data_IF_462893533336
#
_entry.id   IF_462893533336
#
_cell.length_a   1.000
_cell.length_b   1.000
_cell.length_c   1.000
_cell.angle_alpha   90.00
_cell.angle_beta   90.00
_cell.angle_gamma   90.00
#
_symmetry.space_group_name_H-M   'P 1'
#
loop_
_entity.id
_entity.type
_entity.pdbx_description
1 polymer ?
#
# COMPACT_ATOMS: atom_id res chain seq x y z
N UNK A 1 -9.78 9.97 -4.73
CA UNK A 1 -9.00 8.56 -5.21
C UNK A 1 -9.99 7.51 -4.29
N UNK A 2 -11.16 7.89 -4.71
CA UNK A 2 -12.54 6.62 -4.13
C UNK A 2 -13.30 6.52 -5.65
N UNK A 3 -12.87 6.95 -6.82
CA UNK A 3 -12.94 7.49 -8.14
C UNK A 3 -13.30 6.30 -9.36
N UNK A 4 -12.31 4.87 -8.45
CA UNK A 4 -12.14 4.11 -9.67
C UNK A 4 -13.82 2.74 -9.86
N UNK A 5 -13.95 3.27 -11.06
CA UNK A 5 -15.50 2.33 -11.20
C UNK A 5 -15.15 0.99 -11.10
N UNK A 6 -16.04 0.39 -10.48
CA UNK A 6 -16.27 -0.90 -9.58
C UNK A 6 -15.81 -1.27 -8.84
N UNK A 7 -14.99 0.03 -7.84
CA UNK A 7 -14.29 -0.51 -6.40
C UNK A 7 -15.76 -0.23 -5.31
N UNK A 8 -15.27 -1.34 -4.37
CA UNK A 8 -16.63 -1.44 -3.15
C UNK A 8 -16.81 0.28 -2.72
N UNK A 9 -17.82 0.84 -2.57
CA UNK A 9 -18.20 1.95 -2.03
C UNK A 9 -17.87 2.16 -0.43
N UNK A 10 -18.01 1.20 -0.21
CA UNK A 10 -18.65 0.78 1.71
C UNK A 10 -16.95 0.79 2.14
N UNK A 11 -16.03 0.76 1.54
CA UNK A 11 -14.31 0.54 1.64
C UNK A 11 -14.40 1.99 1.58
N UNK A 12 -14.38 2.44 0.34
CA UNK A 12 -14.11 3.93 -0.01
C UNK A 12 -14.17 4.95 0.83
N UNK A 13 -12.81 5.51 1.94
CA UNK A 13 -12.82 6.61 2.58
C UNK A 13 -13.29 7.99 1.70
N UNK A 14 -14.28 8.61 2.53
CA UNK A 14 -14.43 10.11 1.69
C UNK A 14 -13.33 10.67 2.38
N UNK A 15 -12.28 10.74 3.57
CA UNK A 15 -11.34 11.56 4.00
C UNK A 15 -10.04 11.50 3.80
N UNK A 16 -9.71 12.51 3.33
CA UNK A 16 -8.05 12.61 2.97
C UNK A 16 -7.17 11.96 4.20
N UNK A 17 -6.93 12.87 5.06
CA UNK A 17 -6.36 12.37 6.32
C UNK A 17 -6.93 11.22 7.53
N UNK A 18 -5.96 10.64 7.98
CA UNK A 18 -6.38 9.91 9.23
C UNK A 18 -7.05 11.05 10.27
N UNK A 19 -8.35 10.36 10.84
CA UNK A 19 -8.81 11.05 11.96
C UNK A 19 -8.08 11.10 13.52
N UNK A 20 -7.31 11.61 14.09
CA UNK A 20 -6.76 11.09 15.68
C UNK A 20 -7.32 10.18 16.30
N UNK A 21 -8.32 9.72 16.13
CA UNK A 21 -9.61 8.80 16.98
C UNK A 21 -8.75 7.13 15.99
N UNK A 22 -8.28 7.07 14.79
CA UNK A 22 -8.21 6.17 14.23
C UNK A 22 -7.00 5.83 14.59
N UNK A 23 -6.21 4.30 15.10
CA UNK A 23 -5.06 4.39 15.75
C UNK A 23 -4.86 3.78 13.88
N UNK A 24 -3.28 4.26 13.82
CA UNK A 24 -2.30 3.82 13.07
C UNK A 24 -1.96 2.56 12.65
N UNK A 25 -2.57 2.11 11.37
CA UNK A 25 -2.19 0.78 10.71
C UNK A 25 -3.32 0.16 11.01
N UNK A 26 -4.78 0.54 11.08
CA UNK A 26 -6.07 0.19 11.16
C UNK A 26 -6.24 -0.04 9.68
N UNK A 27 -6.69 -1.70 9.33
CA UNK A 27 -7.32 -1.64 7.88
C UNK A 27 -8.45 -2.63 8.05
N UNK A 28 -9.39 -2.19 7.16
CA UNK A 28 -10.48 -2.67 6.86
C UNK A 28 -10.51 -3.68 5.27
N UNK A 29 -11.12 -4.55 5.42
CA UNK A 29 -11.24 -5.76 4.10
C UNK A 29 -12.48 -5.66 3.39
N UNK A 30 -12.60 -6.18 2.32
CA UNK A 30 -13.83 -6.42 1.37
C UNK A 30 -13.36 -7.69 0.58
N UNK A 31 -14.11 -8.81 0.57
CA UNK A 31 -13.61 -9.80 -0.30
C UNK A 31 -14.67 -10.01 -1.65
N UNK A 32 -14.85 -10.24 -2.61
CA UNK A 32 -15.40 -10.63 -3.51
C UNK A 32 -15.84 -12.17 -4.14
N UNK A 33 -16.69 -12.13 -3.30
CA UNK A 33 -16.40 -14.01 -3.90
C UNK A 33 -17.01 -14.42 -4.92
N UNK A 34 -17.50 -13.46 -5.74
CA UNK A 34 -18.10 -13.92 -6.96
C UNK A 34 -17.23 -14.08 -8.18
N UNK A 35 -15.92 -13.62 -7.98
CA UNK A 35 -14.82 -14.16 -9.02
C UNK A 35 -13.58 -14.72 -8.56
N UNK A 36 -13.32 -16.54 -9.17
CA UNK A 36 -12.42 -17.14 -8.96
C UNK A 36 -10.95 -17.08 -9.12
N UNK A 37 -10.29 -16.37 -8.69
CA UNK A 37 -9.80 -16.35 -7.64
C UNK A 37 -10.34 -15.76 -6.49
N UNK A 38 -10.85 -15.17 -5.13
CA UNK A 38 -11.22 -13.98 -4.50
C UNK A 38 -10.58 -13.04 -4.53
N UNK A 39 -10.96 -11.82 -5.02
CA UNK A 39 -10.72 -10.55 -5.41
C UNK A 39 -10.61 -9.85 -3.85
N UNK A 40 -9.42 -9.41 -2.75
CA UNK A 40 -9.51 -8.80 -2.08
C UNK A 40 -9.03 -7.20 -1.88
N UNK A 41 -9.75 -6.14 -1.45
CA UNK A 41 -9.87 -4.42 -1.27
C UNK A 41 -9.40 -5.09 0.29
N UNK A 42 -8.45 -3.83 0.30
CA UNK A 42 -8.21 -3.31 1.71
C UNK A 42 -7.90 -2.13 1.82
N UNK A 43 -8.14 -1.00 2.80
CA UNK A 43 -7.80 0.04 3.26
C UNK A 43 -7.08 0.16 4.17
N UNK A 44 -6.04 1.12 4.23
CA UNK A 44 -4.70 0.94 5.72
C UNK A 44 -4.62 1.77 5.83
N UNK A 45 -4.62 2.44 7.25
CA UNK A 45 -4.45 3.75 7.44
C UNK A 45 -3.16 4.19 8.26
N UNK A 46 -2.59 4.60 7.64
CA UNK A 46 -1.46 5.27 7.82
C UNK A 46 -1.32 6.51 8.07
N UNK A 47 -0.98 7.85 7.63
CA UNK A 47 -1.06 9.03 7.20
C UNK A 47 -2.34 9.37 6.33
N UNK A 48 -2.25 9.19 5.44
CA UNK A 48 -3.54 9.00 4.39
C UNK A 48 -4.03 7.86 4.27
N UNK A 49 -5.36 7.48 4.08
CA UNK A 49 -5.95 6.43 3.31
C UNK A 49 -5.26 5.41 2.25
N UNK A 50 -4.87 4.54 2.30
CA UNK A 50 -4.26 3.95 1.01
C UNK A 50 -5.34 2.94 1.12
N UNK A 51 -5.42 2.35 -0.28
CA UNK A 51 -6.72 1.42 -0.95
C UNK A 51 -5.72 0.54 -1.62
N UNK A 52 -5.75 -0.76 -0.99
CA UNK A 52 -4.93 -2.14 -2.57
C UNK A 52 -5.65 -3.07 -2.94
N UNK A 53 -5.93 -3.90 -3.87
CA UNK A 53 -6.20 -4.38 -4.43
C UNK A 53 -5.80 -5.69 -4.28
N UNK A 54 -6.04 -6.55 -4.54
CA UNK A 54 -5.35 -8.34 -5.12
C UNK A 54 -5.98 -9.37 -4.99
N UNK A 55 -5.49 -10.24 -5.72
CA UNK A 55 -6.24 -11.55 -6.03
C UNK A 55 -5.46 -12.38 -5.32
N UNK A 56 -5.79 -13.25 -4.57
CA UNK A 56 -5.42 -14.02 -3.82
C UNK A 56 -4.47 -13.98 -2.72
N UNK A 57 -4.19 -12.55 -2.13
CA UNK A 57 -3.02 -12.62 -1.06
C UNK A 57 -3.91 -12.52 -0.33
N UNK A 58 -2.69 -12.73 1.33
CA UNK A 58 -2.73 -13.18 2.54
C UNK A 58 -2.80 -11.91 3.17
N UNK A 59 -4.32 -11.90 4.00
CA UNK A 59 -4.73 -11.43 4.75
C UNK A 59 -4.40 -11.17 6.30
N UNK A 60 -3.35 -12.25 6.58
CA UNK A 60 -2.29 -12.12 7.88
C UNK A 60 -2.31 -10.72 8.23
N UNK A 61 -1.96 -10.93 9.52
CA UNK A 61 -1.65 -8.86 9.71
C UNK A 61 0.08 -9.39 10.39
N UNK A 62 0.68 -8.53 9.32
CA UNK A 62 2.13 -8.19 9.82
C UNK A 62 2.89 -7.27 10.39
N UNK A 63 4.04 -6.52 10.49
CA UNK A 63 4.93 -5.27 10.79
C UNK A 63 5.07 -4.55 9.89
N UNK A 64 5.16 -3.35 9.71
CA UNK A 64 5.90 -2.27 8.50
C UNK A 64 6.58 -1.22 9.43
N UNK A 65 7.41 -1.28 9.11
CA UNK A 65 8.53 -0.24 9.77
C UNK A 65 8.41 1.33 9.06
N UNK A 66 7.89 2.20 9.64
CA UNK A 66 7.16 3.41 9.19
C UNK A 66 7.73 4.66 9.80
N UNK A 67 8.20 5.77 9.05
CA UNK A 67 8.61 7.28 10.31
C UNK A 67 7.25 7.75 9.97
N UNK A 68 6.89 7.87 11.56
CA UNK A 68 5.81 8.24 12.01
C UNK A 68 6.19 9.88 12.38
N UNK A 69 5.47 11.05 12.07
CA UNK A 69 5.40 12.08 12.43
C UNK A 69 5.82 12.57 13.94
N UNK A 70 6.44 13.45 13.77
CA UNK A 70 7.68 13.84 15.52
C UNK A 70 8.49 13.11 15.79
N UNK A 71 8.48 11.84 15.11
CA UNK A 71 9.21 10.72 15.79
C UNK A 71 10.78 10.80 15.78
N UNK A 72 11.22 12.12 15.24
CA UNK A 72 12.36 12.15 15.14
C UNK A 72 13.59 11.73 14.36
N UNK A 73 12.96 11.18 13.45
CA UNK A 73 13.70 10.14 12.23
C UNK A 73 13.39 8.52 13.01
N UNK A 74 13.18 8.46 14.07
CA UNK A 74 13.14 7.13 14.39
C UNK A 74 11.67 5.99 13.95
N UNK A 75 11.69 4.91 12.89
CA UNK A 75 11.19 3.65 12.47
C UNK A 75 10.01 3.34 13.83
N UNK A 76 8.79 3.31 13.85
CA UNK A 76 7.91 2.91 14.42
C UNK A 76 7.33 1.04 13.73
N UNK A 77 7.14 0.08 14.61
CA UNK A 77 6.25 -1.07 13.66
C UNK A 77 4.89 -0.68 13.62
N UNK A 78 4.48 -0.79 12.69
CA UNK A 78 3.11 -0.48 12.50
C UNK A 78 2.34 -1.50 11.82
N UNK A 79 0.92 -1.85 12.80
CA UNK A 79 0.21 -3.56 11.93
C UNK A 79 0.00 -3.40 10.72
N UNK A 80 0.09 -3.60 9.77
CA UNK A 80 0.31 -4.03 8.06
C UNK A 80 -0.15 -5.32 7.75
N UNK A 81 -1.10 -5.91 6.68
CA UNK A 81 -1.46 -6.71 6.16
C UNK A 81 -0.46 -7.50 5.35
N UNK A 82 -0.31 -8.61 5.35
CA UNK A 82 0.96 -9.12 4.49
C UNK A 82 0.88 -8.97 3.35
N UNK A 83 -0.52 -8.77 2.45
CA UNK A 83 -0.42 -8.51 0.93
C UNK A 83 -0.09 -6.86 0.75
N UNK A 84 0.60 -5.80 1.72
CA UNK A 84 0.73 -4.89 2.13
C UNK A 84 2.11 -4.64 2.31
N UNK A 85 2.72 -5.75 3.15
CA UNK A 85 4.15 -6.13 3.55
C UNK A 85 4.72 -6.56 1.61
N UNK A 86 4.16 -7.28 1.41
CA UNK A 86 4.38 -7.70 -0.06
C UNK A 86 4.33 -6.91 -1.26
N UNK A 87 3.40 -5.83 -1.28
CA UNK A 87 3.29 -4.90 -2.40
C UNK A 87 4.57 -4.03 -2.06
N UNK A 88 4.84 -3.70 -0.77
CA UNK A 88 5.93 -2.93 -0.57
C UNK A 88 7.06 -3.50 -0.74
N UNK A 89 7.37 -4.76 -0.74
CA UNK A 89 8.68 -5.59 -0.96
C UNK A 89 8.83 -5.55 -2.63
N UNK A 90 8.46 -6.03 -3.53
CA UNK A 90 8.36 -5.77 -4.95
C UNK A 90 7.92 -5.15 -5.46
N UNK A 91 7.27 -3.60 -5.07
CA UNK A 91 7.02 -2.88 -6.08
C UNK A 91 7.82 -1.84 -6.55
N UNK A 92 9.37 -2.11 -5.89
CA UNK A 92 10.29 -1.22 -6.43
C UNK A 92 11.26 -1.96 -7.26
N UNK A 93 11.38 -3.06 -7.60
CA UNK A 93 11.83 -3.57 -8.98
C UNK A 93 12.23 -2.95 -10.20
N UNK A 94 11.33 -2.51 -10.78
CA UNK A 94 11.60 -1.70 -12.02
C UNK A 94 11.97 -0.33 -11.55
N UNK A 95 11.83 0.60 -10.47
CA UNK A 95 12.63 1.49 -9.99
C UNK A 95 13.77 1.62 -10.06
N UNK A 96 14.19 0.33 -9.30
CA UNK A 96 15.57 -0.14 -8.79
C UNK A 96 16.36 -0.63 -10.18
N UNK A 97 15.74 -1.43 -11.25
CA UNK A 97 16.36 -1.76 -12.45
C UNK A 97 16.52 -0.24 -13.28
N UNK A 98 15.62 0.62 -13.34
CA UNK A 98 15.78 2.23 -13.99
C UNK A 98 17.01 3.15 -13.71
N UNK A 99 17.09 2.90 -12.25
CA UNK A 99 17.95 3.55 -11.47
C UNK A 99 19.15 3.32 -11.88
N UNK A 100 19.25 1.66 -12.04
CA UNK A 100 20.89 1.22 -12.07
C UNK A 100 21.24 1.41 -13.79
N UNK A 101 20.16 1.39 -14.66
CA UNK A 101 20.37 1.43 -16.19
C UNK A 101 20.45 2.93 -16.54
N UNK A 102 20.02 3.51 -16.15
CA UNK A 102 19.87 5.31 -16.31
C UNK A 102 20.24 6.18 -15.27
N UNK A 103 20.55 5.93 -14.49
CA UNK A 103 21.46 6.91 -12.99
C UNK A 103 22.75 6.58 -12.91
N UNK A 104 22.86 5.29 -12.65
CA UNK A 104 24.35 4.87 -12.25
C UNK A 104 25.86 4.04 -13.68
N UNK A 105 24.69 3.34 -14.90
CA UNK A 105 25.19 3.07 -16.04
C UNK A 105 24.85 3.28 -16.95
N UNK A 106 24.58 4.67 -17.25
CA UNK A 106 23.71 5.07 -18.59
C UNK A 106 24.64 4.92 -19.53
N UNK A 107 24.62 4.04 -21.05
CA UNK A 107 24.96 4.24 -22.02
C UNK A 107 24.22 4.70 -22.99
N UNK A 108 23.39 5.85 -22.87
CA UNK A 108 22.89 6.96 -23.64
C UNK A 108 23.63 7.48 -24.74
N UNK A 109 23.44 7.34 -26.00
CA UNK A 109 23.76 7.52 -27.08
C UNK A 109 23.22 9.06 -27.66
N UNK A 110 23.87 10.50 -27.38
CA UNK A 110 22.87 11.41 -28.46
C UNK A 110 23.01 11.36 -29.41
N UNK A 111 21.67 11.50 -30.03
CA UNK A 111 21.57 11.51 -31.61
C UNK A 111 21.37 13.10 -31.95
#
# INVERSE_FOLDING_TARGET
MGDKVGYLQEIVEKNRNRSKRTPHGTVRFAVATNCPPPMTTALWWDRNPVQFLGTGSSRKMDTCQRRTPGSRGIRKPIPCPLMICDYHKWMGGVDVHDQLHLQRYSIQMQT
#
